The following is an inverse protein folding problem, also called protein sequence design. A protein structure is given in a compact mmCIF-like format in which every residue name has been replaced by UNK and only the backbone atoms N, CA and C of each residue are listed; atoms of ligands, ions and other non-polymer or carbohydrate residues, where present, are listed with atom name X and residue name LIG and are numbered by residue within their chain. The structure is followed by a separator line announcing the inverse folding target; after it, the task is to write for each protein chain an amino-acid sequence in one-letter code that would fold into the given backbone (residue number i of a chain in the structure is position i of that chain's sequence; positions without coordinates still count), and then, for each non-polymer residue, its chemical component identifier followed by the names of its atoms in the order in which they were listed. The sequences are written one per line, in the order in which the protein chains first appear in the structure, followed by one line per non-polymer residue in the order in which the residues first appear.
data_IF_541797610435
#
_entry.id   IF_541797610435
#
_cell.length_a   1.000
_cell.length_b   1.000
_cell.length_c   1.000
_cell.angle_alpha   90.00
_cell.angle_beta   90.00
_cell.angle_gamma   90.00
#
_symmetry.space_group_name_H-M   'P 1'
#
loop_
_entity.id
_entity.type
_entity.pdbx_description
1 polymer ?
#
# COMPACT_ATOMS: atom_id res chain seq x y z
N UNK A 1 21.91 -12.51 -4.27
CA UNK A 1 23.47 -12.88 -4.73
C UNK A 1 24.07 -11.25 -4.36
N UNK A 2 24.62 -11.87 -2.55
CA UNK A 2 25.90 -10.85 -2.91
C UNK A 2 27.65 -10.76 -3.34
N UNK A 3 27.42 -11.56 -4.17
CA UNK A 3 28.67 -11.99 -5.20
C UNK A 3 28.40 -11.51 -6.48
N UNK A 4 27.21 -11.68 -6.90
CA UNK A 4 26.97 -11.15 -8.15
C UNK A 4 26.13 -10.07 -8.35
N UNK A 5 25.49 -9.60 -7.60
CA UNK A 5 24.82 -8.30 -7.09
C UNK A 5 23.08 -8.15 -7.95
N UNK A 6 23.14 -9.58 -7.80
CA UNK A 6 21.83 -9.27 -8.63
C UNK A 6 20.74 -9.82 -7.41
N UNK A 7 19.93 -9.22 -8.17
CA UNK A 7 18.43 -9.76 -6.87
C UNK A 7 17.13 -10.51 -7.62
N UNK A 8 16.68 -11.92 -7.21
CA UNK A 8 15.56 -12.33 -8.29
C UNK A 8 14.90 -13.11 -6.77
N UNK A 9 13.62 -12.25 -8.01
CA UNK A 9 12.44 -12.36 -7.22
C UNK A 9 11.78 -14.16 -7.56
N UNK A 10 11.23 -14.98 -6.48
CA UNK A 10 10.49 -15.72 -6.93
C UNK A 10 9.10 -15.76 -8.35
N UNK A 11 9.11 -16.85 -9.05
CA UNK A 11 8.02 -17.00 -9.19
C UNK A 11 6.75 -16.93 -8.29
N UNK A 12 5.74 -16.47 -8.52
CA UNK A 12 4.39 -16.74 -8.10
C UNK A 12 4.16 -18.32 -8.29
N UNK A 13 3.95 -19.09 -7.21
CA UNK A 13 2.95 -19.97 -7.81
C UNK A 13 2.69 -21.03 -6.06
N UNK A 14 1.36 -21.62 -6.11
CA UNK A 14 0.90 -21.84 -5.47
C UNK A 14 1.75 -23.40 -4.46
N UNK A 15 2.74 -23.95 -4.90
CA UNK A 15 3.69 -24.75 -3.83
C UNK A 15 4.30 -24.03 -3.11
N UNK A 16 4.57 -22.22 -3.07
CA UNK A 16 4.90 -21.38 -1.72
C UNK A 16 3.93 -20.79 -0.65
N UNK A 17 2.09 -21.59 -0.98
CA UNK A 17 1.75 -21.26 -0.24
C UNK A 17 1.88 -22.62 1.01
N UNK A 18 1.74 -21.64 2.32
CA UNK A 18 1.40 -22.81 3.45
C UNK A 18 -0.01 -23.47 3.41
N UNK A 19 -0.07 -24.54 3.99
CA UNK A 19 -1.11 -25.37 4.08
C UNK A 19 -1.82 -24.82 5.35
N UNK A 20 -1.32 -24.35 6.48
CA UNK A 20 -1.95 -23.85 7.65
C UNK A 20 -1.00 -22.58 7.88
N UNK A 21 -1.41 -21.58 8.64
CA UNK A 21 -0.70 -20.45 9.69
C UNK A 21 -1.62 -20.65 10.75
N UNK A 22 -1.11 -20.05 11.55
CA UNK A 22 -0.98 -19.37 13.15
C UNK A 22 -0.87 -18.44 13.03
N UNK A 23 -1.81 -17.53 13.46
CA UNK A 23 -1.95 -16.33 13.75
C UNK A 23 -1.46 -15.64 15.28
N UNK A 24 -0.21 -15.55 15.54
CA UNK A 24 -0.45 -15.22 17.29
C UNK A 24 0.59 -13.53 17.41
N UNK A 25 -0.20 -12.73 17.39
CA UNK A 25 0.19 -11.14 17.75
C UNK A 25 0.99 -11.03 18.72
N UNK A 26 1.44 -11.44 20.03
CA UNK A 26 2.56 -11.73 20.60
C UNK A 26 3.71 -11.94 19.96
N UNK A 27 3.99 -12.80 18.92
CA UNK A 27 5.13 -13.11 18.10
C UNK A 27 5.76 -11.15 17.78
N UNK A 28 4.70 -10.46 17.42
CA UNK A 28 5.11 -9.24 17.12
C UNK A 28 5.15 -8.19 18.04
N UNK A 29 5.42 -8.33 19.45
CA UNK A 29 5.71 -7.69 20.00
C UNK A 29 7.32 -6.97 20.32
N UNK A 30 7.96 -7.60 19.70
CA UNK A 30 9.16 -7.53 19.75
C UNK A 30 9.55 -6.85 18.58
N UNK A 31 8.66 -6.55 17.73
CA UNK A 31 8.85 -5.38 16.37
C UNK A 31 9.82 -4.23 16.45
N UNK A 32 10.43 -3.66 16.30
CA UNK A 32 10.67 -2.08 15.91
C UNK A 32 9.15 -1.51 15.57
N UNK A 33 9.00 -0.15 15.96
CA UNK A 33 7.79 0.59 15.73
C UNK A 33 8.09 1.02 14.31
N UNK A 34 8.99 1.73 13.60
CA UNK A 34 9.17 1.86 12.35
C UNK A 34 8.94 0.78 11.65
N UNK A 35 9.21 -0.54 11.70
CA UNK A 35 8.99 -2.10 10.81
C UNK A 35 7.51 -2.53 11.08
N UNK A 36 6.79 -1.72 12.52
CA UNK A 36 5.25 -1.84 12.71
C UNK A 36 4.69 -1.18 11.60
N UNK A 37 4.61 -0.17 11.98
CA UNK A 37 3.87 0.95 11.25
C UNK A 37 4.57 0.99 9.75
N UNK A 38 5.79 0.75 9.41
CA UNK A 38 5.85 0.36 7.98
C UNK A 38 5.24 -0.79 7.39
N UNK A 39 4.94 -1.71 8.31
CA UNK A 39 3.79 -2.81 8.08
C UNK A 39 2.45 -2.65 7.62
N UNK A 40 2.03 -2.15 8.48
CA UNK A 40 0.49 -1.39 8.05
C UNK A 40 0.21 -0.85 7.09
N UNK A 41 1.40 0.44 6.77
CA UNK A 41 1.27 0.88 5.02
C UNK A 41 1.11 -0.39 4.12
N UNK A 42 2.39 -1.40 4.26
CA UNK A 42 2.33 -2.64 3.30
C UNK A 42 0.43 -2.82 3.31
N UNK A 43 -0.12 -3.27 4.46
CA UNK A 43 -1.55 -3.47 4.19
C UNK A 43 -2.61 -2.98 3.85
N UNK A 44 -1.88 -1.81 3.68
CA UNK A 44 -3.11 -0.24 3.34
C UNK A 44 -2.68 -0.24 1.92
N UNK A 45 -1.84 -0.63 1.13
CA UNK A 45 -1.27 -0.37 -0.09
C UNK A 45 -1.47 -1.62 -0.53
N UNK A 46 -1.79 -3.08 -0.05
CA UNK A 46 -1.96 -4.15 -0.98
C UNK A 46 -3.47 -4.04 -1.25
N UNK A 47 -4.24 -3.31 -0.25
CA UNK A 47 -5.76 -3.38 -0.30
C UNK A 47 -5.84 -1.72 -1.06
N UNK A 48 -5.27 -0.99 -1.56
CA UNK A 48 -5.42 0.42 -2.59
C UNK A 48 -5.04 0.50 -3.56
N UNK A 49 -3.95 -0.47 -3.95
CA UNK A 49 -3.85 -1.07 -5.05
C UNK A 49 -5.07 -1.80 -6.40
N UNK A 50 -5.37 -2.30 -5.47
CA UNK A 50 -6.73 -3.34 -5.79
C UNK A 50 -7.79 -2.42 -5.96
N UNK A 51 -8.23 -1.62 -4.88
CA UNK A 51 -9.01 -0.95 -4.80
C UNK A 51 -9.06 0.63 -6.13
N UNK A 52 -8.16 0.55 -6.28
CA UNK A 52 -8.10 2.07 -7.38
C UNK A 52 -7.70 1.51 -8.77
N UNK A 53 -9.12 0.90 -8.96
CA UNK A 53 -8.79 0.49 -10.32
C UNK A 53 -9.51 1.16 -11.07
N UNK A 54 -9.24 1.43 -12.72
CA UNK A 54 -10.33 2.17 -13.99
C UNK A 54 -10.98 1.16 -14.45
N UNK A 55 -11.89 0.35 -13.46
CA UNK A 55 -13.27 -0.44 -13.96
C UNK A 55 -14.38 -0.80 -13.50
N UNK A 56 -15.52 -1.25 -13.68
CA UNK A 56 -16.36 -1.72 -12.69
C UNK A 56 -15.77 -2.54 -11.37
N UNK A 57 -16.37 -2.02 -10.40
CA UNK A 57 -16.06 -3.18 -8.85
C UNK A 57 -16.95 -3.45 -8.37
N UNK A 58 -16.82 -4.62 -7.65
CA UNK A 58 -18.31 -5.09 -7.10
C UNK A 58 -18.24 -4.29 -5.27
N UNK A 59 -19.59 -3.53 -5.32
CA UNK A 59 -19.88 -3.39 -4.20
C UNK A 59 -19.29 -4.28 -2.45
N UNK A 60 -19.82 -5.23 -2.95
CA UNK A 60 -19.23 -5.89 -1.29
C UNK A 60 -17.34 -5.95 -1.31
N UNK A 61 -16.78 -6.17 -2.70
CA UNK A 61 -15.52 -5.89 -2.64
C UNK A 61 -15.34 -4.90 -1.94
N UNK A 62 -15.41 -4.05 -2.33
CA UNK A 62 -15.14 -2.42 -1.78
C UNK A 62 -15.48 -1.78 -0.47
N UNK A 63 -16.15 -2.56 -0.10
CA UNK A 63 -16.70 -2.01 1.17
C UNK A 63 -16.06 -2.80 2.35
N UNK A 64 -15.59 -4.67 1.90
CA UNK A 64 -14.64 -4.92 2.34
C UNK A 64 -13.32 -4.07 2.61
N UNK A 65 -12.64 -3.69 1.49
CA UNK A 65 -11.18 -2.82 1.57
C UNK A 65 -11.85 -1.94 2.49
N UNK A 66 -12.37 -1.09 2.38
CA UNK A 66 -12.93 0.02 3.05
C UNK A 66 -13.03 -0.34 4.20
N UNK A 67 -13.99 -0.85 4.89
CA UNK A 67 -13.89 -1.37 6.47
C UNK A 67 -12.13 -2.02 7.31
N UNK A 68 -11.72 -2.75 5.75
CA UNK A 68 -10.15 -3.17 6.25
C UNK A 68 -9.19 -1.99 6.44
N UNK A 69 -9.19 -1.09 5.49
CA UNK A 69 -8.30 0.08 5.67
C UNK A 69 -8.74 0.85 6.83
N UNK A 70 -10.27 1.41 6.87
CA UNK A 70 -10.46 1.94 8.68
C UNK A 70 -10.01 0.95 9.69
N UNK A 71 -10.45 0.12 9.11
CA UNK A 71 -9.37 -1.20 10.81
C UNK A 71 -7.62 -0.71 11.11
N UNK A 72 -7.53 -0.78 9.54
CA UNK A 72 -5.60 -0.36 9.78
C UNK A 72 -5.12 0.60 9.98
N UNK A 73 -6.42 1.74 9.98
CA UNK A 73 -5.82 3.01 10.19
C UNK A 73 -5.51 3.29 11.63
N UNK A 74 -6.99 3.09 12.26
CA UNK A 74 -7.66 3.18 13.90
C UNK A 74 -6.24 2.40 14.29
N UNK A 75 -6.00 0.94 14.10
CA UNK A 75 -5.51 0.10 15.42
C UNK A 75 -4.20 0.48 14.87
N UNK A 76 -3.58 1.01 13.96
CA UNK A 76 -1.98 1.45 13.98
C UNK A 76 -1.69 2.36 14.71
N UNK A 77 -2.73 3.78 14.78
CA UNK A 77 -2.85 4.94 15.72
C UNK A 77 -2.75 4.41 16.88
N UNK A 78 -2.91 3.58 17.48
CA UNK A 78 -3.22 2.68 18.92
C UNK A 78 -1.73 1.96 19.33
N UNK A 79 -1.25 1.44 17.82
CA UNK A 79 -0.01 0.87 18.62
C UNK A 79 1.41 2.07 18.25
N UNK A 80 0.74 3.07 17.78
CA UNK A 80 1.88 4.36 18.00
C UNK A 80 1.87 4.54 19.61
N UNK A 81 1.28 4.09 20.53
CA UNK A 81 0.77 4.93 22.18
C UNK A 81 0.76 3.45 22.48
N UNK A 82 0.44 2.39 22.24
CA UNK A 82 0.68 1.11 23.00
C UNK A 82 1.24 -0.01 22.02
N UNK A 83 2.71 0.18 21.83
CA UNK A 83 3.25 -1.29 21.36
C UNK A 83 2.75 -2.49 21.59
N UNK A 84 2.31 -2.76 22.84
CA UNK A 84 2.10 -4.48 23.10
C UNK A 84 0.52 -4.22 23.04
N UNK A 85 -0.03 -3.49 22.47
CA UNK A 85 -1.75 -3.64 22.82
C UNK A 85 -2.08 -4.99 22.22
N UNK A 86 -2.62 -6.02 22.53
CA UNK A 86 -2.90 -7.31 21.68
C UNK A 86 -4.08 -7.32 21.04
N UNK A 87 -5.17 -6.17 21.52
CA UNK A 87 -6.49 -6.46 20.33
C UNK A 87 -5.66 -5.56 19.01
N UNK A 88 -5.13 -4.69 18.94
CA UNK A 88 -4.89 -4.11 18.00
C UNK A 88 -3.92 -4.50 17.23
N UNK A 89 -2.51 -5.54 17.58
CA UNK A 89 -1.99 -6.40 16.91
C UNK A 89 -2.42 -7.49 16.19
N UNK A 90 -3.53 -8.00 16.91
CA UNK A 90 -4.75 -9.15 16.16
C UNK A 90 -5.37 -8.58 15.36
N UNK A 91 -6.02 -7.50 15.07
CA UNK A 91 -6.64 -6.85 14.07
C UNK A 91 -5.71 -6.46 12.92
N UNK A 92 -4.46 -6.10 13.37
CA UNK A 92 -3.81 -5.44 12.01
C UNK A 92 -2.94 -7.36 11.36
N UNK A 93 -2.24 -7.99 12.37
CA UNK A 93 -2.61 -9.41 12.13
C UNK A 93 -3.30 -9.84 10.89
N UNK A 94 -4.32 -10.02 11.30
CA UNK A 94 -5.45 -10.32 10.36
C UNK A 94 -5.87 -9.85 9.15
N UNK A 95 -6.15 -8.19 9.13
CA UNK A 95 -5.92 -7.80 8.13
C UNK A 95 -5.01 -8.09 7.13
N UNK A 96 -3.78 -7.89 7.57
CA UNK A 96 -2.46 -8.83 6.91
C UNK A 96 -3.02 -9.44 5.73
N UNK A 97 -3.54 -10.81 7.02
CA UNK A 97 -3.56 -11.65 5.71
C UNK A 97 -5.05 -11.42 4.89
N UNK A 98 -6.23 -10.69 5.11
CA UNK A 98 -6.95 -10.32 3.94
C UNK A 98 -6.37 -9.92 2.70
N UNK A 99 -5.30 -8.79 3.25
CA UNK A 99 -5.30 -8.21 1.93
C UNK A 99 -4.32 -8.92 1.33
N UNK A 100 -3.38 -9.56 1.99
CA UNK A 100 -2.56 -10.40 0.79
C UNK A 100 -3.02 -12.00 0.36
N UNK A 101 -4.03 -12.17 0.64
CA UNK A 101 -5.39 -13.16 0.28
C UNK A 101 -5.36 -13.50 -1.10
N UNK A 102 -5.45 -12.41 -1.50
CA UNK A 102 -6.54 -11.50 -2.62
C UNK A 102 -8.47 -11.50 -2.50
N UNK A 103 -8.74 -11.31 -1.14
CA UNK A 103 -9.69 -11.15 -0.97
C UNK A 103 -10.71 -9.45 -1.53
N UNK A 104 -9.54 -8.28 -1.26
CA UNK A 104 -9.61 -7.35 -1.83
C UNK A 104 -9.10 -7.06 -3.02
N UNK A 105 -9.12 -8.22 -3.90
CA UNK A 105 -9.24 -7.86 -5.22
C UNK A 105 -10.19 -8.94 -6.11
N UNK A 106 -11.66 -9.46 -5.13
CA UNK A 106 -12.44 -10.34 -5.89
C UNK A 106 -13.04 -8.86 -7.14
N UNK A 107 -13.10 -9.28 -8.45
CA UNK A 107 -14.03 -8.63 -9.29
C UNK A 107 -13.06 -7.26 -10.08
N UNK A 108 -11.88 -7.11 -9.08
CA UNK A 108 -10.81 -5.56 -9.24
C UNK A 108 -10.29 -6.04 -10.78
N UNK A 109 -10.52 -7.13 -11.77
CA UNK A 109 -9.39 -7.10 -12.83
C UNK A 109 -7.90 -7.44 -12.44
N UNK A 110 -7.48 -7.51 -10.72
CA UNK A 110 -6.44 -7.54 -9.90
C UNK A 110 -5.29 -6.58 -9.47
N UNK A 111 -5.88 -4.89 -9.68
CA UNK A 111 -5.20 -4.36 -9.36
C UNK A 111 -3.72 -3.00 -10.39
N UNK A 112 -3.76 -2.35 -9.80
CA UNK A 112 -2.97 -1.57 -10.74
C UNK A 112 -1.42 -1.77 -10.50
N UNK A 113 -0.93 -1.91 -9.21
CA UNK A 113 0.45 -2.27 -9.01
C UNK A 113 1.40 -1.23 -8.68
N UNK A 114 0.89 -0.32 -9.70
CA UNK A 114 2.46 0.69 -10.14
C UNK A 114 3.26 1.42 -8.64
N UNK A 115 2.38 1.93 -7.77
CA UNK A 115 3.60 2.33 -6.56
C UNK A 115 4.52 0.98 -6.06
N UNK A 116 3.88 -0.36 -5.74
CA UNK A 116 4.90 -1.52 -5.33
C UNK A 116 5.78 -1.88 -6.47
N UNK A 117 5.73 -1.74 -7.99
CA UNK A 117 6.17 -1.50 -8.78
C UNK A 117 7.41 -0.51 -8.86
N UNK A 118 7.13 0.95 -8.38
CA UNK A 118 8.52 2.00 -8.18
C UNK A 118 8.92 1.47 -6.62
N UNK A 119 8.52 0.94 -5.80
CA UNK A 119 9.25 0.93 -4.66
C UNK A 119 10.25 -0.17 -4.83
N UNK A 120 9.60 -1.00 -5.72
CA UNK A 120 10.59 -2.48 -5.53
C UNK A 120 12.29 -1.79 -5.91
N UNK A 121 12.43 -0.46 -7.24
CA UNK A 121 13.62 -0.20 -7.84
C UNK A 121 14.05 0.58 -6.51
N UNK A 122 13.39 1.07 -5.53
CA UNK A 122 13.93 1.93 -4.61
C UNK A 122 14.27 1.09 -3.60
N UNK A 123 13.43 -0.27 -3.31
CA UNK A 123 14.05 -1.30 -2.31
C UNK A 123 15.47 -2.08 -2.37
N UNK A 124 15.23 -2.37 -4.24
CA UNK A 124 16.31 -2.77 -5.29
C UNK A 124 17.59 -2.16 -4.82
N UNK A 125 17.24 -0.80 -4.76
CA UNK A 125 18.86 -0.40 -5.55
C UNK A 125 19.34 0.71 -4.11
N UNK A 126 18.34 0.83 -3.66
CA UNK A 126 18.63 2.16 -2.46
C UNK A 126 18.38 1.01 -0.84
N UNK A 127 18.20 0.13 -0.77
CA UNK A 127 17.70 -0.49 0.56
C UNK A 127 17.00 -0.12 1.18
N UNK A 128 15.78 0.61 1.59
CA UNK A 128 14.55 1.37 1.68
C UNK A 128 13.85 0.41 2.60
N UNK A 129 12.79 0.57 3.43
CA UNK A 129 11.69 -0.30 3.86
C UNK A 129 10.68 -0.16 3.10
N UNK A 130 10.11 -1.36 2.99
CA UNK A 130 9.19 -1.48 2.04
C UNK A 130 7.58 -0.82 1.64
N UNK A 131 7.56 -0.85 3.09
CA UNK A 131 6.08 0.25 3.77
C UNK A 131 6.41 1.48 3.30
N UNK A 132 7.85 1.98 3.82
CA UNK A 132 8.23 3.39 3.64
C UNK A 132 8.02 3.56 2.44
N UNK A 133 8.81 3.38 1.74
CA UNK A 133 9.22 3.55 0.43
C UNK A 133 7.73 3.76 -0.26
N UNK A 134 7.38 2.41 -0.13
CA UNK A 134 5.33 2.94 -0.56
C UNK A 134 4.71 4.37 0.00
N UNK A 135 4.45 4.18 0.92
CA UNK A 135 4.22 6.18 1.72
C UNK A 135 4.72 7.04 1.10
N UNK A 136 6.10 7.13 1.08
CA UNK A 136 6.79 8.18 0.23
C UNK A 136 6.39 8.55 -1.13
N UNK A 137 5.72 7.36 -2.17
CA UNK A 137 5.42 7.26 -3.46
C UNK A 137 3.85 7.75 -3.34
N UNK A 138 2.84 7.17 -2.87
CA UNK A 138 1.80 6.57 -2.70
C UNK A 138 0.87 8.37 -3.53
N UNK A 139 1.33 9.56 -2.59
CA UNK A 139 0.84 10.51 -2.38
C UNK A 139 1.15 11.26 -3.87
N UNK A 140 1.91 11.25 -4.38
CA UNK A 140 2.83 11.40 -5.72
C UNK A 140 1.40 10.86 -7.01
N UNK A 141 1.45 9.56 -6.75
CA UNK A 141 1.32 8.41 -7.87
C UNK A 141 -0.18 9.06 -7.64
N UNK A 142 -0.90 8.91 -6.59
CA UNK A 142 -2.35 9.30 -6.53
C UNK A 142 -3.15 10.85 -7.08
N UNK A 143 -2.05 12.01 -6.80
CA UNK A 143 -2.20 13.01 -7.77
C UNK A 143 -2.07 13.18 -8.66
N UNK A 144 -1.23 12.08 -9.26
CA UNK A 144 -1.01 11.74 -11.22
C UNK A 144 -2.34 11.45 -11.88
N UNK A 145 -2.69 10.54 -10.54
CA UNK A 145 -4.21 9.58 -11.90
C UNK A 145 -5.27 9.88 -11.39
N UNK A 146 -5.53 10.60 -10.20
CA UNK A 146 -7.04 10.88 -9.23
C UNK A 146 -7.93 11.21 -10.59
N UNK A 147 -7.66 12.15 -11.36
CA UNK A 147 -8.14 12.68 -12.41
C UNK A 147 -8.93 11.85 -13.62
N UNK A 148 -8.31 10.94 -13.36
CA UNK A 148 -9.54 9.80 -14.53
C UNK A 148 -10.30 9.01 -14.11
N UNK A 149 -10.44 8.98 -12.89
CA UNK A 149 -11.24 8.83 -12.44
C UNK A 149 -11.41 9.67 -10.85
N UNK A 150 -12.37 10.48 -10.89
CA UNK A 150 -12.41 11.24 -9.52
C UNK A 150 -13.18 10.69 -8.13
N UNK A 151 -14.35 10.18 -8.82
CA UNK A 151 -15.77 9.70 -7.87
C UNK A 151 -14.86 8.26 -7.38
N UNK A 152 -14.23 7.96 -7.85
CA UNK A 152 -13.41 6.45 -6.66
C UNK A 152 -12.39 6.97 -5.50
N UNK A 153 -12.03 7.85 -6.05
CA UNK A 153 -11.34 8.38 -5.12
C UNK A 153 -11.70 9.57 -4.41
N UNK A 154 -13.25 9.94 -4.51
CA UNK A 154 -13.89 11.29 -3.47
C UNK A 154 -14.97 9.68 -3.14
N UNK A 155 -15.06 8.48 -3.04
CA UNK A 155 -15.47 7.18 -2.61
C UNK A 155 -14.84 6.61 -1.53
N UNK A 156 -13.62 6.79 -1.80
CA UNK A 156 -12.52 6.46 -1.09
C UNK A 156 -12.18 7.75 0.08
N UNK A 157 -11.93 8.88 -0.10
CA UNK A 157 -12.34 9.69 1.30
C UNK A 157 -13.85 9.98 2.04
N UNK A 158 -14.51 9.38 1.01
CA UNK A 158 -15.98 9.15 2.21
C UNK A 158 -15.77 8.49 2.55
N UNK A 159 -15.62 7.20 2.36
CA UNK A 159 -16.13 5.72 3.27
C UNK A 159 -14.89 4.95 3.98
N UNK A 160 -13.21 6.04 4.05
CA UNK A 160 -12.47 5.29 4.55
C UNK A 160 -12.04 6.41 5.56
N UNK A 161 -11.81 7.92 5.32
CA UNK A 161 -12.05 8.88 5.92
C UNK A 161 -13.20 9.57 6.68
N UNK A 162 -14.23 9.31 6.68
CA UNK A 162 -15.64 10.04 6.76
C UNK A 162 -15.72 11.40 6.33
N UNK A 163 -15.23 11.80 5.14
CA UNK A 163 -14.91 13.22 4.13
C UNK A 163 -16.24 13.40 3.26
N UNK A 164 -17.15 14.47 3.79
CA UNK A 164 -18.21 14.20 3.46
C UNK A 164 -18.21 14.78 1.97
N UNK A 165 -19.03 13.79 1.14
CA UNK A 165 -18.75 13.75 -0.39
C UNK A 165 -19.71 15.10 -1.17
N UNK A 166 -18.35 16.08 -1.33
CA UNK A 166 -19.42 17.67 -1.99
C UNK A 166 -19.78 17.25 -3.26
N UNK A 167 -20.11 18.25 -4.05
CA UNK A 167 -21.03 18.27 -5.21
C UNK A 167 -19.62 18.35 -6.20
N UNK A 168 -18.23 18.46 -6.08
CA UNK A 168 -17.09 18.47 -7.16
C UNK A 168 -16.07 17.06 -6.47
N UNK A 169 -16.47 15.79 -6.91
CA UNK A 169 -15.46 14.82 -6.66
C UNK A 169 -14.16 15.44 -6.74
N UNK A 170 -13.56 15.96 -7.20
CA UNK A 170 -12.33 16.18 -7.58
C UNK A 170 -11.86 17.00 -6.03
N UNK A 171 -12.54 17.92 -5.85
CA UNK A 171 -11.96 18.46 -4.08
C UNK A 171 -12.22 17.29 -3.57
N UNK A 172 -13.48 16.39 -3.28
CA UNK A 172 -13.25 15.04 -2.41
C UNK A 172 -11.95 14.42 -2.67
N UNK A 173 -11.66 14.37 -3.64
CA UNK A 173 -10.50 12.64 -3.96
C UNK A 173 -9.22 13.79 -3.25
N UNK A 174 -9.07 15.12 -3.80
CA UNK A 174 -7.76 15.69 -3.17
C UNK A 174 -7.67 15.83 -1.72
N UNK A 175 -8.62 15.84 -1.09
CA UNK A 175 -9.20 15.88 0.37
C UNK A 175 -9.12 14.67 1.13
N UNK A 176 -9.21 13.32 0.19
CA UNK A 176 -8.79 11.88 0.80
C UNK A 176 -7.45 11.77 0.86
N UNK A 177 -6.73 12.07 -0.36
CA UNK A 177 -5.32 11.94 -0.79
C UNK A 177 -4.37 12.72 0.31
N UNK A 178 -4.67 13.82 0.78
CA UNK A 178 -4.38 14.73 2.06
C UNK A 178 -4.79 13.87 3.19
N UNK A 179 -5.65 13.09 3.84
CA UNK A 179 -6.38 12.39 4.99
C UNK A 179 -5.60 11.26 4.46
N UNK A 180 -4.35 10.42 3.90
CA UNK A 180 -3.99 9.43 3.43
C UNK A 180 -2.61 9.82 4.07
N UNK A 181 -2.13 11.10 3.34
CA UNK A 181 -0.73 11.48 3.16
C UNK A 181 -0.48 12.25 4.79
N UNK A 182 -1.67 12.59 5.53
CA UNK A 182 -1.30 13.01 6.81
C UNK A 182 -1.56 11.55 8.02
N UNK A 183 -2.36 10.87 7.46
CA UNK A 183 -2.30 9.23 8.30
C UNK A 183 -0.80 8.63 8.27
N UNK A 184 -0.27 8.91 7.03
CA UNK A 184 1.42 8.17 6.87
C UNK A 184 2.17 9.08 8.13
N UNK A 185 1.95 10.49 8.04
CA UNK A 185 3.07 11.10 9.07
C UNK A 185 2.04 11.07 10.53
N UNK A 186 1.07 10.54 10.41
CA UNK A 186 0.85 10.46 11.77
C UNK A 186 1.48 8.87 12.90
N UNK A 187 1.83 8.28 11.65
CA UNK A 187 2.40 6.97 12.24
C UNK A 187 3.74 7.12 11.51
N UNK A 188 4.35 8.48 11.88
CA UNK A 188 5.94 8.44 11.66
C UNK A 188 6.62 7.85 10.29
N UNK A 189 5.56 7.64 8.82
CA UNK A 189 6.01 7.18 7.89
C UNK A 189 5.94 8.65 6.36
N UNK A 190 6.84 8.71 6.03
CA UNK A 190 7.30 9.96 4.98
C UNK A 190 6.36 9.55 4.01
N UNK A 191 6.22 10.89 3.10
CA UNK A 191 5.43 11.23 2.28
C UNK A 191 6.09 11.92 0.73
N UNK A 192 7.36 11.66 0.75
CA UNK A 192 8.31 11.95 -0.10
C UNK A 192 9.31 11.16 -0.01
N UNK A 193 10.41 11.59 -0.81
CA UNK A 193 11.70 10.47 -1.19
C UNK A 193 12.53 11.10 -0.58
N UNK A 194 12.79 13.02 -0.16
CA UNK A 194 13.11 13.30 0.79
C UNK A 194 12.98 13.39 2.24
N UNK A 195 11.61 12.92 2.30
CA UNK A 195 11.55 12.53 4.24
C UNK A 195 12.06 11.00 4.26
N UNK A 196 12.02 10.03 3.50
CA UNK A 196 12.41 8.66 3.09
C UNK A 196 13.91 8.94 3.33
N UNK A 197 14.31 10.35 3.28
CA UNK A 197 16.24 10.16 3.48
C UNK A 197 17.02 10.12 2.03
N UNK A 198 15.83 9.90 0.45
CA UNK A 198 16.52 9.87 -0.69
C UNK A 198 16.46 11.64 -1.32
N UNK A 199 17.67 12.03 -1.48
CA UNK A 199 17.81 13.02 -2.40
C UNK A 199 18.14 13.02 -3.88
N UNK A 200 17.34 12.16 -4.56
CA UNK A 200 18.09 11.97 -6.31
C UNK A 200 17.77 12.84 -7.13
N UNK A 201 18.73 12.77 -8.12
CA UNK A 201 18.87 13.58 -9.01
C UNK A 201 17.57 13.14 -10.15
N UNK A 202 17.87 13.96 -11.02
CA UNK A 202 16.86 13.30 -12.62
C UNK A 202 17.02 12.38 -13.35
N UNK A 203 18.19 12.11 -13.11
CA UNK A 203 18.93 11.21 -13.79
C UNK A 203 18.79 10.01 -13.22
N UNK A 204 18.57 10.05 -11.71
CA UNK A 204 18.40 8.33 -10.60
C UNK A 204 17.19 8.31 -11.27
N UNK A 205 16.35 9.65 -10.83
CA UNK A 205 14.83 9.15 -11.06
C UNK A 205 14.06 8.47 -12.45
N UNK A 206 15.22 8.79 -13.72
CA UNK A 206 14.89 8.52 -14.88
C UNK A 206 15.08 7.01 -15.10
N UNK A 207 16.75 6.21 -14.33
CA UNK A 207 16.92 5.39 -14.56
C UNK A 207 15.76 4.41 -13.52
N UNK A 208 15.38 4.47 -12.33
CA UNK A 208 14.24 3.85 -11.53
C UNK A 208 13.05 3.62 -12.46
N UNK A 209 12.38 5.13 -12.94
CA UNK A 209 10.91 4.69 -14.01
C UNK A 209 11.61 3.75 -15.13
N UNK A 210 12.60 3.55 -15.64
CA UNK A 210 12.79 2.91 -16.89
C UNK A 210 13.24 1.20 -16.54
N UNK A 211 13.77 1.15 -15.24
CA UNK A 211 14.06 -0.22 -15.26
C UNK A 211 12.59 -0.87 -14.34
N UNK A 212 11.68 -0.26 -13.98
CA UNK A 212 10.16 -0.76 -13.77
C UNK A 212 9.36 -1.36 -14.84
N UNK A 213 9.10 -2.47 -14.39
CA UNK A 213 7.90 -2.93 -15.49
C UNK A 213 7.28 -2.42 -15.54
N UNK A 214 6.91 -2.02 -17.37
CA UNK A 214 5.81 -1.18 -17.39
C UNK A 214 4.13 -2.17 -17.28
N UNK A 215 2.91 -2.23 -17.37
CA UNK A 215 1.76 -2.37 -17.68
C UNK A 215 2.13 -3.31 -19.00
N UNK A 216 2.93 -3.31 -19.30
CA UNK A 216 2.56 -3.97 -20.85
C UNK A 216 3.75 -5.06 -20.35
N UNK A 217 4.56 -5.57 -19.55
CA UNK A 217 5.57 -6.36 -19.76
C UNK A 217 4.57 -7.01 -18.25
N UNK A 218 3.64 -6.76 -17.77
CA UNK A 218 2.80 -8.09 -17.21
C UNK A 218 1.69 -8.41 -17.67
N UNK A 219 1.20 -8.06 -18.97
CA UNK A 219 0.50 -8.42 -20.14
C UNK A 219 0.90 -9.37 -21.03
N UNK A 220 1.94 -9.46 -21.05
CA UNK A 220 2.80 -10.47 -22.18
C UNK A 220 3.29 -11.63 -21.13
N UNK A 221 3.37 -11.56 -19.22
CA UNK A 221 3.94 -12.52 -18.87
C UNK A 221 2.34 -13.58 -18.61
N UNK A 222 1.77 -13.05 -18.78
CA UNK A 222 0.15 -13.91 -18.51
C UNK A 222 -0.37 -14.59 -19.86
N UNK A 223 0.53 -14.56 -20.91
CA UNK A 223 0.23 -15.00 -22.24
C UNK A 223 0.82 -16.53 -22.13
#
# INVERSE_FOLDING_TARGET
NEETKEKRGCAKTDYCRPKFAILNPRLTYTLPQYQTESGCVDILMHTMERYFVNIETMEITDSISEALMQTVIYNARILMKEPDNYSARAEIMWAGSLSHNGLTGCGTGGGDWACHQLEHELGGVYNVTHGAGLAAIWGSWARYVYEVNPERFAQFATNVFDIPCGTDYKETALAGIEAMENFFRSVEMPTSLHELGLDLTDQQIHCLLYTSPSPRDYAASRM
#
